data_IF_270543623708
#
_entry.id   IF_270543623708
#
_cell.length_a   1.000
_cell.length_b   1.000
_cell.length_c   1.000
_cell.angle_alpha   90.00
_cell.angle_beta   90.00
_cell.angle_gamma   90.00
#
_symmetry.space_group_name_H-M   'P 1'
#
loop_
_entity.id
_entity.type
_entity.pdbx_description
1 polymer ?
#
# COMPACT_ATOMS: atom_id res chain seq x y z
N UNK A 1 4.99 -2.76 11.99
CA UNK A 1 4.28 -2.76 11.07
C UNK A 1 4.88 -4.07 10.43
N UNK A 2 3.91 -4.84 9.60
CA UNK A 2 4.35 -6.20 8.99
C UNK A 2 5.01 -5.40 7.91
N UNK A 3 6.34 -6.04 7.60
CA UNK A 3 7.24 -5.67 6.43
C UNK A 3 6.72 -5.39 5.07
N UNK A 4 5.88 -7.04 5.16
CA UNK A 4 5.41 -7.43 3.83
C UNK A 4 4.50 -6.39 3.30
N UNK A 5 3.43 -5.90 4.54
CA UNK A 5 2.39 -5.11 3.79
C UNK A 5 3.04 -3.69 3.86
N UNK A 6 4.29 -3.56 4.56
CA UNK A 6 4.77 -2.16 4.01
C UNK A 6 5.81 -2.45 2.70
N UNK A 7 6.43 -3.22 2.44
CA UNK A 7 6.46 -3.37 0.81
C UNK A 7 6.01 -3.22 0.32
N UNK A 8 4.32 -4.06 -0.24
CA UNK A 8 3.50 -3.84 -0.89
C UNK A 8 2.86 -2.14 -0.69
N UNK A 9 2.70 -1.62 0.41
CA UNK A 9 2.62 -0.75 0.51
C UNK A 9 3.41 0.38 -0.40
N UNK A 10 4.87 0.44 -0.34
CA UNK A 10 5.63 1.34 -1.11
C UNK A 10 5.49 1.22 -2.52
N UNK A 11 5.25 -0.34 -2.94
CA UNK A 11 5.42 -0.39 -4.57
C UNK A 11 3.96 0.56 -5.03
N UNK A 12 2.85 0.09 -4.54
CA UNK A 12 1.79 0.66 -4.33
C UNK A 12 1.70 2.35 -4.51
N UNK A 13 2.38 2.89 -3.47
CA UNK A 13 2.67 4.55 -3.43
C UNK A 13 3.26 4.87 -4.30
N UNK A 14 4.43 3.99 -4.95
CA UNK A 14 5.68 4.49 -5.82
C UNK A 14 4.39 4.69 -7.05
N UNK A 15 3.81 4.10 -7.52
CA UNK A 15 2.48 4.24 -8.50
C UNK A 15 1.92 5.97 -8.53
N UNK A 16 2.28 6.71 -7.63
CA UNK A 16 1.68 7.67 -7.38
C UNK A 16 2.62 9.16 -6.91
N UNK A 17 4.09 8.14 -6.19
CA UNK A 17 5.04 9.62 -6.11
C UNK A 17 6.19 8.76 -7.16
N UNK A 18 7.60 9.67 -7.41
CA UNK A 18 8.75 9.42 -7.37
C UNK A 18 9.44 9.30 -6.68
N UNK A 19 8.99 9.63 -5.27
CA UNK A 19 10.02 10.15 -3.96
C UNK A 19 9.46 8.90 -3.05
N UNK A 20 10.67 7.81 -3.31
CA UNK A 20 10.91 6.99 -2.11
C UNK A 20 10.28 7.27 -0.33
N UNK A 21 11.02 8.17 -0.47
CA UNK A 21 10.49 8.84 1.38
C UNK A 21 9.08 9.17 1.73
N UNK A 22 8.35 9.86 0.69
CA UNK A 22 6.99 10.02 0.60
C UNK A 22 6.41 8.69 0.16
N UNK A 23 6.36 7.76 -0.45
CA UNK A 23 6.16 6.02 -0.55
C UNK A 23 6.04 5.65 0.84
N UNK A 24 7.31 5.79 1.63
CA UNK A 24 7.36 5.26 2.77
C UNK A 24 6.80 5.12 4.04
N UNK A 25 6.36 7.42 3.74
CA UNK A 25 5.91 7.95 4.88
C UNK A 25 4.33 7.99 4.88
N UNK A 26 3.82 8.05 3.49
CA UNK A 26 1.98 7.45 3.21
C UNK A 26 1.82 5.89 3.71
N UNK A 27 2.82 4.67 3.48
CA UNK A 27 2.80 3.79 3.71
C UNK A 27 2.63 3.30 4.87
N UNK A 28 3.58 4.00 6.18
CA UNK A 28 3.63 4.07 7.00
C UNK A 28 2.24 4.40 7.96
N UNK A 29 1.68 5.19 7.53
CA UNK A 29 0.59 6.24 7.77
C UNK A 29 -0.60 5.89 7.63
N UNK A 30 -1.27 5.28 6.29
CA UNK A 30 -1.91 3.86 6.13
C UNK A 30 -2.03 2.63 7.14
N UNK A 31 -0.69 2.22 7.47
CA UNK A 31 -0.38 0.73 8.42
C UNK A 31 -0.62 1.19 9.52
N UNK A 32 -0.49 2.18 10.34
CA UNK A 32 -1.22 2.79 11.60
C UNK A 32 -2.68 2.82 11.79
N UNK A 33 -3.29 3.21 10.92
CA UNK A 33 -4.43 2.71 11.12
C UNK A 33 -5.02 1.50 10.87
N UNK A 34 -4.91 1.19 9.87
CA UNK A 34 -5.23 -0.40 9.32
C UNK A 34 -3.75 -1.22 9.06
N UNK A 35 -4.03 -2.42 9.56
CA UNK A 35 -2.85 -3.09 9.90
C UNK A 35 -2.20 -3.99 8.59
N UNK A 36 -3.10 -4.47 8.28
CA UNK A 36 -3.48 -5.16 6.97
C UNK A 36 -3.96 -4.24 5.26
N UNK A 37 -3.85 -3.06 5.93
CA UNK A 37 -4.69 -2.09 4.29
C UNK A 37 -4.37 -2.57 3.11
N UNK A 38 -2.82 -2.86 2.65
CA UNK A 38 -2.47 -3.21 1.24
C UNK A 38 -3.15 -4.69 0.89
N UNK A 39 -3.27 -5.78 2.05
CA UNK A 39 -3.84 -6.85 2.18
C UNK A 39 -5.50 -6.17 1.40
N UNK A 40 -5.71 -6.01 2.16
CA UNK A 40 -7.60 -5.39 2.16
C UNK A 40 -7.84 -4.70 0.18
N UNK A 41 -7.00 -3.61 0.42
CA UNK A 41 -6.62 -2.82 -1.32
C UNK A 41 -6.62 -3.95 -2.33
N UNK A 42 -5.56 -4.52 -2.18
CA UNK A 42 -5.58 -5.86 -3.06
C UNK A 42 -6.61 -6.64 -3.07
N UNK A 43 -7.44 -6.93 -2.24
CA UNK A 43 -8.30 -7.98 -2.30
C UNK A 43 -9.74 -7.35 -3.06
N UNK A 44 -9.99 -5.99 -2.54
CA UNK A 44 -10.94 -5.11 -2.64
C UNK A 44 -10.86 -4.61 -4.48
N UNK A 45 -9.61 -4.80 -5.38
CA UNK A 45 -9.30 -4.37 -6.51
C UNK A 45 -9.49 -5.51 -7.19
N UNK A 46 -9.45 -6.88 -7.18
CA UNK A 46 -9.54 -8.35 -6.85
C UNK A 46 -11.10 -8.09 -7.63
N UNK A 47 -11.67 -8.12 -6.58
CA UNK A 47 -12.84 -8.65 -6.39
C UNK A 47 -13.76 -7.41 -7.24
N UNK A 48 -13.66 -6.11 -7.65
CA UNK A 48 -13.67 -5.20 -8.62
C UNK A 48 -13.42 -5.49 -9.84
N UNK A 49 -12.58 -6.54 -10.37
CA UNK A 49 -12.15 -6.60 -11.32
C UNK A 49 -11.06 -5.74 -12.29
N UNK A 50 -10.40 -5.02 -11.19
CA UNK A 50 -9.43 -3.99 -11.84
C UNK A 50 -7.89 -4.17 -11.27
N UNK A 51 -7.72 -4.28 -12.42
CA UNK A 51 -6.07 -4.65 -13.09
C UNK A 51 -5.45 -3.58 -13.94
N UNK A 52 -3.61 -3.83 -13.38
CA UNK A 52 -2.93 -3.11 -14.03
C UNK A 52 -2.55 -3.14 -15.15
#
# INVERSE_FOLDING_TARGET
>A
VDPVELAMGIAVEMEHTTCFLMALRISLDHLAEVSDYYTRLAKMESEAGVED
#
